data_IF_833168053684
#
_entry.id   IF_833168053684
#
_cell.length_a   1.000
_cell.length_b   1.000
_cell.length_c   1.000
_cell.angle_alpha   90.00
_cell.angle_beta   90.00
_cell.angle_gamma   90.00
#
_symmetry.space_group_name_H-M   'P 1'
#
loop_
_entity.id
_entity.type
_entity.pdbx_description
1 polymer ?
#
# COMPACT_ATOMS: atom_id res chain seq x y z
N UNK A 1 24.48 -7.81 2.13
CA UNK A 1 23.39 -6.35 2.77
C UNK A 1 23.04 -6.16 1.21
N UNK A 2 21.64 -5.72 0.58
CA UNK A 2 21.61 -5.14 -0.41
C UNK A 2 21.61 -3.34 -0.17
N UNK A 3 22.02 -3.02 -1.07
CA UNK A 3 21.31 -1.46 -0.91
C UNK A 3 19.98 -0.93 -1.31
N UNK A 4 20.01 0.64 -0.86
CA UNK A 4 18.40 0.58 -0.84
C UNK A 4 17.88 1.81 -1.75
N UNK A 5 16.90 1.98 -2.06
CA UNK A 5 16.07 2.38 -2.87
C UNK A 5 15.32 3.46 -2.24
N UNK A 6 15.51 5.00 -2.95
CA UNK A 6 14.79 5.92 -1.95
C UNK A 6 14.35 7.35 -2.72
N UNK A 7 13.61 7.69 -2.72
CA UNK A 7 13.36 9.35 -3.22
C UNK A 7 13.14 8.51 -5.03
N UNK A 8 12.22 8.19 -5.15
CA UNK A 8 11.65 8.08 -6.65
C UNK A 8 10.69 8.38 -7.10
N UNK A 9 10.26 8.93 -8.07
CA UNK A 9 9.06 9.55 -8.43
C UNK A 9 9.03 8.93 -9.49
N UNK A 10 7.52 8.37 -10.10
CA UNK A 10 7.49 8.19 -11.71
C UNK A 10 6.01 8.58 -11.72
N UNK A 11 6.17 9.24 -12.94
CA UNK A 11 4.91 9.78 -13.00
C UNK A 11 4.34 9.79 -14.88
N UNK A 12 3.31 9.80 -14.68
CA UNK A 12 2.39 9.75 -15.98
C UNK A 12 3.27 8.76 -17.25
N UNK A 13 2.63 7.27 -16.85
CA UNK A 13 2.99 6.01 -17.41
C UNK A 13 1.82 5.42 -17.88
N UNK A 14 1.85 4.92 -18.55
CA UNK A 14 0.91 4.07 -19.47
C UNK A 14 1.38 2.88 -19.34
N UNK A 15 0.42 1.61 -18.93
CA UNK A 15 0.60 0.49 -19.06
C UNK A 15 -0.38 -0.53 -19.56
N UNK A 16 0.08 -1.55 -20.37
CA UNK A 16 -0.95 -2.45 -20.93
C UNK A 16 -0.40 -3.66 -20.88
N UNK A 17 -1.34 -4.81 -21.18
CA UNK A 17 -1.15 -6.21 -21.38
C UNK A 17 0.02 -6.61 -20.60
N UNK A 18 -0.41 -6.55 -19.05
CA UNK A 18 0.83 -7.04 -18.22
C UNK A 18 0.58 -7.77 -17.33
N UNK A 19 1.34 -8.74 -16.91
CA UNK A 19 1.00 -9.60 -15.79
C UNK A 19 0.98 -8.55 -14.63
N UNK A 20 1.98 -7.48 -14.25
CA UNK A 20 1.93 -6.83 -12.94
C UNK A 20 1.80 -5.69 -13.98
N UNK A 21 1.14 -4.19 -12.92
CA UNK A 21 1.05 -3.16 -13.14
C UNK A 21 2.75 -2.68 -12.31
N UNK A 22 2.42 -2.36 -11.40
CA UNK A 22 3.64 -1.49 -10.45
C UNK A 22 3.99 -2.35 -9.59
N UNK A 23 5.17 -2.90 -9.11
CA UNK A 23 5.43 -4.21 -8.03
C UNK A 23 7.14 -3.34 -7.74
N UNK A 24 6.94 -4.10 -6.42
CA UNK A 24 7.80 -3.95 -5.19
C UNK A 24 8.54 -5.12 -4.23
N UNK A 25 9.46 -5.28 -4.87
CA UNK A 25 10.03 -7.17 -4.50
C UNK A 25 11.29 -6.89 -3.56
N UNK A 26 11.09 -7.55 -2.22
CA UNK A 26 11.99 -8.04 -1.50
C UNK A 26 12.20 -9.84 -0.91
N UNK A 27 13.10 -9.86 -0.24
CA UNK A 27 12.88 -10.98 0.81
C UNK A 27 13.59 -10.76 1.90
N UNK A 28 13.08 -11.33 2.88
CA UNK A 28 13.96 -11.66 4.31
C UNK A 28 15.44 -12.05 4.09
N UNK A 29 16.50 -11.63 4.64
CA UNK A 29 17.91 -11.69 4.25
C UNK A 29 18.63 -10.76 3.19
N UNK A 30 17.75 -9.89 2.77
CA UNK A 30 17.98 -8.97 1.52
C UNK A 30 18.74 -7.79 2.69
N UNK A 31 18.12 -6.99 3.29
CA UNK A 31 17.95 -6.17 4.09
C UNK A 31 18.01 -4.86 3.28
N UNK A 32 18.65 -3.84 3.83
CA UNK A 32 18.54 -2.68 3.19
C UNK A 32 16.91 -1.96 3.10
N UNK A 33 16.43 -1.18 2.45
CA UNK A 33 15.52 -0.47 2.58
C UNK A 33 14.61 -0.09 0.84
N UNK A 34 13.70 0.16 0.44
CA UNK A 34 12.40 0.61 -0.11
C UNK A 34 11.47 1.91 0.38
N UNK A 35 11.91 3.13 0.40
CA UNK A 35 11.40 4.39 0.84
C UNK A 35 11.37 5.56 0.01
N UNK A 36 10.16 6.56 0.79
CA UNK A 36 9.89 7.32 -0.32
C UNK A 36 9.83 7.44 -1.40
N UNK A 37 8.82 6.32 -1.79
CA UNK A 37 8.40 6.44 -3.71
C UNK A 37 7.29 6.96 -3.77
N UNK A 38 7.01 7.99 -4.89
CA UNK A 38 5.49 8.23 -5.60
C UNK A 38 5.61 7.88 -6.88
N UNK A 39 4.42 7.60 -6.96
CA UNK A 39 3.69 7.07 -8.06
C UNK A 39 2.59 7.51 -8.21
N UNK A 40 2.46 8.24 -9.17
CA UNK A 40 1.32 9.45 -10.14
C UNK A 40 0.70 9.39 -11.43
N UNK A 41 -0.45 9.01 -11.89
CA UNK A 41 -0.61 9.83 -13.16
C UNK A 41 -0.24 8.41 -14.31
N UNK A 42 -0.95 7.37 -13.43
CA UNK A 42 -0.70 6.55 -14.33
C UNK A 42 -2.38 5.68 -14.78
N UNK A 43 -2.13 5.37 -16.11
CA UNK A 43 -3.51 4.66 -17.21
C UNK A 43 -3.02 3.18 -17.01
N UNK A 44 -3.67 2.08 -16.57
CA UNK A 44 -3.35 0.50 -17.08
C UNK A 44 -4.25 -0.26 -17.52
N UNK A 45 -4.36 -0.95 -18.51
CA UNK A 45 -5.20 -1.41 -19.33
C UNK A 45 -4.98 -3.43 -19.88
N UNK A 46 -5.58 -3.77 -19.34
CA UNK A 46 -5.46 -5.12 -19.09
C UNK A 46 -4.58 -5.81 -18.33
N UNK A 47 -4.94 -5.45 -17.39
CA UNK A 47 -3.23 -6.29 -15.95
C UNK A 47 -4.03 -6.88 -15.02
N UNK A 48 -3.54 -7.84 -15.06
CA UNK A 48 -3.46 -9.22 -14.14
C UNK A 48 -3.72 -8.24 -12.38
N UNK A 49 -2.09 -8.07 -11.93
CA UNK A 49 -2.48 -6.98 -11.03
C UNK A 49 -2.09 -6.33 -10.87
N UNK A 50 -2.70 -4.77 -10.68
CA UNK A 50 -2.73 -3.48 -10.65
C UNK A 50 -1.26 -3.33 -9.83
N UNK A 51 -1.35 -3.72 -8.54
CA UNK A 51 -0.49 -3.07 -8.20
C UNK A 51 -0.27 -4.59 -7.33
N UNK A 52 1.52 -4.82 -6.53
CA UNK A 52 2.45 -5.65 -6.02
C UNK A 52 3.50 -4.83 -4.74
N UNK A 53 3.17 -5.35 -3.52
CA UNK A 53 4.40 -5.43 -2.65
C UNK A 53 4.28 -6.69 -2.16
N UNK A 54 5.46 -7.41 -2.35
CA UNK A 54 5.76 -9.05 -1.57
C UNK A 54 6.85 -8.66 -1.17
N UNK A 55 7.27 -9.29 0.17
CA UNK A 55 8.58 -9.54 1.01
C UNK A 55 8.80 -10.73 1.27
N UNK A 56 8.24 -12.17 -0.06
CA UNK A 56 8.28 -13.39 0.23
C UNK A 56 9.15 -13.70 -1.68
N UNK A 57 9.86 -12.60 -2.50
CA UNK A 57 10.50 -12.66 -3.46
C UNK A 57 11.63 -13.13 -3.64
N UNK A 58 11.91 -14.34 -4.45
CA UNK A 58 13.36 -15.02 -4.79
C UNK A 58 13.77 -15.71 -4.18
N UNK A 59 15.22 -15.87 -4.24
CA UNK A 59 16.27 -16.62 -3.65
C UNK A 59 17.66 -15.45 -3.93
N UNK A 60 18.51 -15.73 -2.50
CA UNK A 60 19.66 -15.66 -2.77
C UNK A 60 20.80 -15.70 -3.53
N UNK A 61 21.75 -14.84 -3.90
CA UNK A 61 22.24 -15.32 -4.76
C UNK A 61 23.40 -16.12 -4.53
N UNK A 62 23.90 -16.34 -3.02
CA UNK A 62 24.64 -17.06 -2.72
C UNK A 62 24.45 -17.81 -1.31
N UNK A 63 25.02 -18.19 -0.28
CA UNK A 63 24.59 -18.76 1.09
C UNK A 63 25.70 -17.85 2.01
N UNK A 64 25.97 -16.90 1.67
CA UNK A 64 26.63 -15.86 2.46
C UNK A 64 25.99 -14.89 3.07
N UNK A 65 24.93 -14.64 3.05
CA UNK A 65 23.56 -13.79 2.86
C UNK A 65 23.25 -13.57 4.42
N UNK A 66 23.09 -12.29 4.92
CA UNK A 66 22.70 -12.51 6.24
C UNK A 66 21.04 -13.04 6.63
N UNK A 67 20.75 -14.39 6.55
CA UNK A 67 19.73 -14.22 6.87
C UNK A 67 18.52 -13.62 7.76
N UNK A 68 19.08 -12.99 8.85
CA UNK A 68 18.48 -11.97 9.97
C UNK A 68 18.19 -10.81 9.07
N UNK A 69 18.87 -10.39 7.86
CA UNK A 69 18.51 -8.88 7.46
C UNK A 69 16.88 -8.91 7.37
N UNK A 70 16.38 -7.82 7.87
CA UNK A 70 14.80 -7.90 7.32
C UNK A 70 15.18 -6.25 6.40
N UNK A 71 14.36 -6.48 4.78
CA UNK A 71 14.48 -5.14 4.38
C UNK A 71 13.64 -4.14 5.22
N UNK A 72 13.26 -2.78 4.82
CA UNK A 72 12.44 -2.13 5.33
C UNK A 72 11.62 -1.19 4.04
N UNK A 73 10.08 -1.57 4.26
CA UNK A 73 9.45 -1.11 2.89
C UNK A 73 8.87 -0.05 3.62
N UNK A 74 8.48 0.75 2.93
CA UNK A 74 7.75 2.29 3.64
C UNK A 74 7.71 3.52 2.81
N UNK A 75 6.36 4.39 3.00
CA UNK A 75 6.33 5.59 2.74
C UNK A 75 6.28 5.10 0.95
N UNK A 76 5.35 4.48 0.50
CA UNK A 76 5.20 4.21 -1.29
C UNK A 76 3.71 5.47 -0.94
N UNK A 77 3.46 6.22 -2.18
CA UNK A 77 2.71 6.80 -2.45
C UNK A 77 1.96 5.85 -3.93
N UNK A 78 0.80 5.86 -4.14
CA UNK A 78 0.52 5.68 -5.31
C UNK A 78 -0.98 6.66 -5.28
N UNK A 79 -1.16 7.51 -6.12
CA UNK A 79 -1.65 8.85 -6.56
C UNK A 79 -2.20 8.89 -7.95
N UNK A 80 -3.95 9.11 -8.11
CA UNK A 80 -4.09 9.04 -9.12
C UNK A 80 -4.21 8.17 -10.55
N UNK A 81 -4.41 6.89 -9.85
CA UNK A 81 -4.29 5.62 -10.87
C UNK A 81 -5.51 5.62 -11.37
N UNK A 82 -5.76 4.71 -13.13
CA UNK A 82 -7.10 4.47 -13.48
C UNK A 82 -6.90 3.10 -14.64
N UNK A 83 -7.89 2.51 -14.06
CA UNK A 83 -7.19 1.21 -14.43
C UNK A 83 -8.63 0.30 -14.94
N UNK A 84 -8.35 0.13 -16.67
CA UNK A 84 -9.19 -0.78 -16.93
C UNK A 84 -8.94 -2.53 -17.28
N UNK A 85 -10.37 -3.56 -16.98
CA UNK A 85 -9.64 -4.77 -17.54
C UNK A 85 -8.81 -5.16 -16.47
N UNK A 86 -8.94 -5.22 -14.96
CA UNK A 86 -7.56 -5.52 -13.95
C UNK A 86 -8.50 -6.92 -13.42
N UNK A 87 -7.59 -7.34 -13.37
CA UNK A 87 -7.94 -9.09 -12.42
C UNK A 87 -7.54 -8.73 -10.72
N UNK A 88 -6.89 -8.42 -10.62
CA UNK A 88 -6.46 -8.02 -9.23
C UNK A 88 -6.20 -6.80 -8.80
N UNK A 89 -6.46 -5.90 -7.82
CA UNK A 89 -6.39 -4.69 -7.61
C UNK A 89 -5.11 -4.35 -7.06
N UNK A 90 -5.33 -5.16 -6.38
CA UNK A 90 -3.70 -5.02 -5.63
C UNK A 90 -3.22 -6.48 -4.48
N UNK A 91 -2.07 -6.60 -4.18
CA UNK A 91 -1.70 -7.46 -3.49
C UNK A 91 -0.02 -7.30 -2.46
N UNK A 92 -0.48 -6.51 -1.50
CA UNK A 92 0.35 -6.79 -0.43
C UNK A 92 0.70 -7.17 0.62
N UNK A 93 2.01 -8.42 0.60
CA UNK A 93 2.43 -9.31 1.70
C UNK A 93 3.70 -8.72 1.82
N UNK A 94 3.69 -8.12 3.01
CA UNK A 94 4.55 -7.49 3.57
C UNK A 94 5.33 -9.09 4.73
N UNK A 95 6.26 -8.68 5.40
CA UNK A 95 6.79 -9.88 6.55
C UNK A 95 6.64 -9.46 7.80
N UNK A 96 5.96 -10.59 8.45
CA UNK A 96 5.77 -10.84 9.57
C UNK A 96 6.54 -9.82 10.84
N UNK A 97 7.97 -10.03 10.45
CA UNK A 97 9.09 -9.62 11.22
C UNK A 97 9.36 -8.02 10.92
N UNK A 98 9.07 -7.63 9.46
CA UNK A 98 9.17 -6.38 9.30
C UNK A 98 8.27 -5.93 8.23
N UNK A 99 6.45 -5.59 8.66
CA UNK A 99 5.73 -4.99 7.98
C UNK A 99 5.97 -3.60 7.21
N UNK A 100 5.04 -4.16 6.06
CA UNK A 100 5.56 -2.76 4.87
C UNK A 100 4.39 -1.98 5.72
N UNK A 101 4.97 -0.63 5.61
CA UNK A 101 4.31 0.93 6.38
C UNK A 101 4.10 1.62 6.02
N UNK A 102 3.17 2.74 6.16
CA UNK A 102 2.84 4.08 5.59
C UNK A 102 2.49 3.63 3.96
N UNK A 103 2.08 3.05 3.71
CA UNK A 103 1.48 3.07 2.02
C UNK A 103 -0.04 3.88 2.00
N UNK A 104 0.51 4.51 1.25
CA UNK A 104 -0.62 6.07 0.97
C UNK A 104 -1.28 5.50 -0.61
N UNK A 105 -2.55 4.91 -0.65
CA UNK A 105 -3.45 4.86 -1.66
C UNK A 105 -4.30 5.99 -1.90
N UNK A 106 -4.37 7.07 -2.86
CA UNK A 106 -5.52 7.97 -3.45
C UNK A 106 -5.85 8.08 -4.62
N UNK A 107 -7.15 8.40 -4.78
CA UNK A 107 -7.63 8.75 -6.26
C UNK A 107 -7.16 7.71 -7.01
N UNK A 108 -7.57 6.47 -6.71
CA UNK A 108 -7.51 4.92 -7.26
C UNK A 108 -8.73 4.15 -8.19
N UNK A 109 -8.89 4.14 -9.20
CA UNK A 109 -10.30 3.95 -9.58
C UNK A 109 -9.98 2.59 -10.85
N UNK A 110 -10.48 1.37 -9.93
CA UNK A 110 -9.82 -0.03 -11.02
C UNK A 110 -11.25 -0.25 -11.59
N UNK A 111 -11.79 -0.44 -13.23
CA UNK A 111 -12.89 -1.46 -13.27
C UNK A 111 -12.13 -3.05 -13.48
N UNK A 112 -12.94 -3.83 -12.69
CA UNK A 112 -12.37 -4.98 -12.53
C UNK A 112 -12.74 -5.90 -13.66
N UNK A 113 -11.81 -7.01 -13.95
CA UNK A 113 -12.78 -7.99 -14.98
C UNK A 113 -13.36 -8.90 -13.62
N UNK A 114 -14.82 -9.24 -14.26
CA UNK A 114 -15.55 -10.14 -13.44
C UNK A 114 -15.35 -11.41 -13.39
N UNK A 115 -14.14 -11.68 -13.67
CA UNK A 115 -13.65 -13.41 -13.13
C UNK A 115 -13.32 -13.17 -11.75
N UNK A 116 -12.72 -12.48 -11.41
CA UNK A 116 -11.97 -12.54 -10.07
C UNK A 116 -13.48 -11.98 -8.45
N UNK A 117 -12.97 -12.99 -7.87
CA UNK A 117 -13.78 -12.95 -6.59
C UNK A 117 -13.10 -12.33 -5.64
N UNK A 118 -12.32 -11.66 -5.72
CA UNK A 118 -11.80 -10.87 -4.51
C UNK A 118 -10.47 -9.76 -5.21
N UNK A 119 -10.45 -8.72 -5.13
CA UNK A 119 -10.12 -7.35 -4.93
C UNK A 119 -8.63 -7.18 -4.65
N UNK A 120 -8.72 -7.06 -3.61
CA UNK A 120 -7.42 -6.81 -2.73
C UNK A 120 -7.01 -7.97 -1.71
N UNK A 121 -5.51 -8.12 -1.55
CA UNK A 121 -5.24 -9.45 -0.41
C UNK A 121 -3.79 -8.34 0.28
N UNK A 122 -3.94 -8.33 1.27
CA UNK A 122 -2.96 -7.85 2.21
C UNK A 122 -2.59 -9.01 3.61
N UNK A 123 -1.58 -8.91 4.02
CA UNK A 123 -1.30 -9.23 5.22
C UNK A 123 0.43 -8.49 5.70
N UNK A 124 0.61 -8.58 6.69
CA UNK A 124 1.80 -7.93 7.24
C UNK A 124 1.81 -6.18 6.93
N UNK A 125 1.03 -5.71 6.56
CA UNK A 125 1.14 -4.07 5.97
C UNK A 125 -0.02 -3.08 6.60
N UNK A 126 0.49 -2.10 6.66
CA UNK A 126 -0.54 -0.93 7.16
C UNK A 126 -0.39 0.18 6.57
N UNK A 127 -1.29 1.19 5.77
CA UNK A 127 -1.69 2.54 5.38
C UNK A 127 -3.39 2.69 5.32
N UNK A 128 -2.98 4.01 4.49
CA UNK A 128 -4.26 4.79 4.67
C UNK A 128 -4.96 4.93 2.94
N UNK A 129 -5.70 4.76 2.76
CA UNK A 129 -6.54 5.19 1.20
C UNK A 129 -7.66 5.90 1.69
N UNK A 130 -7.49 6.71 0.24
CA UNK A 130 -8.69 7.94 0.19
C UNK A 130 -9.49 7.43 -0.92
N UNK A 131 -10.63 7.70 -1.62
CA UNK A 131 -11.43 7.20 -3.13
C UNK A 131 -10.69 6.75 -3.32
N UNK A 132 -10.77 5.11 -3.34
CA UNK A 132 -9.96 4.32 -3.97
C UNK A 132 -11.31 3.15 -4.05
N UNK A 133 -11.43 2.51 -5.64
CA UNK A 133 -11.85 1.97 -6.36
C UNK A 133 -11.60 0.90 -6.78
N UNK A 134 -11.90 -0.65 -6.43
CA UNK A 134 -12.65 -1.01 -5.41
C UNK A 134 -11.83 -0.93 -4.32
N UNK A 135 -12.64 -0.70 -3.01
CA UNK A 135 -12.22 -0.88 -1.90
C UNK A 135 -11.09 -1.70 -1.21
N UNK A 136 -10.16 -0.62 -0.72
CA UNK A 136 -8.89 -2.00 -0.01
C UNK A 136 -8.93 -2.67 0.81
N UNK A 137 -8.06 -3.42 1.51
CA UNK A 137 -8.46 -4.49 3.27
C UNK A 137 -8.03 -3.09 3.99
N UNK A 138 -8.71 -3.38 5.37
CA UNK A 138 -9.30 -2.59 6.56
C UNK A 138 -7.58 -2.19 6.83
N UNK A 139 -6.54 -3.13 6.50
CA UNK A 139 -5.06 -2.76 6.80
C UNK A 139 -4.44 -1.24 6.14
N UNK A 140 -5.34 -0.95 5.11
CA UNK A 140 -5.35 0.20 4.07
C UNK A 140 -6.08 1.47 4.84
N UNK A 141 -7.48 0.78 5.61
CA UNK A 141 -8.24 1.63 5.57
C UNK A 141 -8.20 2.31 7.05
N UNK A 142 -7.40 3.52 7.36
CA UNK A 142 -7.24 4.25 8.65
C UNK A 142 -8.38 5.08 8.86
N UNK A 143 -9.90 5.12 8.41
CA UNK A 143 -10.16 5.53 8.74
C UNK A 143 -10.81 5.32 10.30
N UNK A 144 -10.58 4.06 10.77
CA UNK A 144 -11.35 3.68 12.11
C UNK A 144 -10.77 4.14 13.59
N UNK A 145 -9.68 4.98 13.38
CA UNK A 145 -9.22 5.08 14.64
C UNK A 145 -9.09 6.58 15.33
N UNK A 146 -9.64 8.05 14.80
CA UNK A 146 -10.12 8.99 15.46
C UNK A 146 -11.22 9.49 15.60
N UNK A 147 -12.61 8.51 16.13
CA UNK A 147 -13.53 8.63 16.16
C UNK A 147 -14.13 7.80 17.28
N UNK A 148 -13.43 6.47 18.30
CA UNK A 148 -13.36 6.22 19.25
C UNK A 148 -13.06 6.84 20.88
N UNK A 149 -12.50 7.64 20.44
CA UNK A 149 -11.08 8.51 21.65
C UNK A 149 -11.70 9.94 21.95
N UNK A 150 -11.79 10.53 21.16
CA UNK A 150 -12.23 12.15 20.94
C UNK A 150 -13.49 12.49 21.65
N UNK A 151 -14.82 11.28 21.61
CA UNK A 151 -16.04 11.63 21.69
C UNK A 151 -16.90 11.93 23.25
N UNK A 152 -15.58 11.30 24.04
CA UNK A 152 -15.65 11.45 25.56
C UNK A 152 -15.42 12.40 26.13
N UNK A 153 -14.65 12.97 25.96
CA UNK A 153 -14.38 14.47 26.80
C UNK A 153 -14.83 16.00 26.66
N UNK A 154 -15.88 16.04 25.68
CA UNK A 154 -16.34 17.21 24.73
C UNK A 154 -18.07 17.53 25.53
N UNK A 155 -18.26 16.55 26.48
CA UNK A 155 -19.68 16.51 26.88
C UNK A 155 -19.73 17.48 28.47
N UNK A 156 -18.85 17.59 28.81
CA UNK A 156 -18.65 18.54 30.35
C UNK A 156 -18.58 19.67 30.86
N UNK A 157 -18.77 20.48 29.34
CA UNK A 157 -18.22 21.82 29.63
C UNK A 157 -19.36 22.98 28.69
N UNK A 158 -20.25 22.64 29.24
CA UNK A 158 -21.53 23.69 28.99
C UNK A 158 -22.74 23.92 29.51
N UNK A 159 -22.72 24.63 31.06
CA UNK A 159 -23.98 25.35 31.14
C UNK A 159 -24.41 25.52 32.62
N UNK A 160 -23.27 26.90 33.26
CA UNK A 160 -24.37 27.56 33.89
C UNK A 160 -24.17 28.98 33.56
N UNK A 161 -24.84 29.13 32.89
CA UNK A 161 -25.61 30.93 32.69
C UNK A 161 -25.57 31.39 34.33
N UNK A 162 -25.18 32.48 34.82
CA UNK A 162 -25.44 33.26 34.98
C UNK A 162 -25.98 34.31 34.25
N UNK A 163 -27.56 34.88 34.63
CA UNK A 163 -27.90 36.13 34.48
C UNK A 163 -29.03 37.13 35.32
N UNK A 164 -28.55 37.75 35.61
CA UNK A 164 -28.39 38.62 36.71
C UNK A 164 -29.90 38.87 37.88
#
# INVERSE_FOLDING_TARGET
MSGGISNVLVEHVHLYNSSTGIEFRTTKGRGGYIKGIVISDVEMENISTGFSASGHFGSHPDDEFDPNALPIVQDITLQNVRGTNINIAGNFTGLQESPFTSIYLSNITFSMNSSSSTSWICLDVSGYSESVIPPPCSDLDTRYSISSLAATSLLNSAGKAAVL
#
